data_IF_011695348453
#
_entry.id   IF_011695348453
#
_cell.length_a   1.000
_cell.length_b   1.000
_cell.length_c   1.000
_cell.angle_alpha   90.00
_cell.angle_beta   90.00
_cell.angle_gamma   90.00
#
_symmetry.space_group_name_H-M   'P 1'
#
loop_
_entity.id
_entity.type
_entity.pdbx_description
1 polymer ?
#
# COMPACT_ATOMS: atom_id res chain seq x y z
N UNK A 1 -16.06 -10.50 -22.30
CA UNK A 1 -14.99 -9.81 -21.72
C UNK A 1 -14.67 -8.32 -22.26
N UNK A 2 -14.85 -7.55 -21.46
CA UNK A 2 -15.41 -6.07 -21.91
C UNK A 2 -13.89 -5.55 -22.46
N UNK A 3 -13.63 -4.53 -23.18
CA UNK A 3 -12.38 -3.86 -24.00
C UNK A 3 -11.44 -3.55 -22.30
N UNK A 4 -11.57 -3.15 -21.19
CA UNK A 4 -11.10 -3.13 -20.31
C UNK A 4 -10.06 -3.59 -19.35
N UNK A 5 -11.07 -5.39 -19.51
CA UNK A 5 -10.35 -6.65 -19.32
C UNK A 5 -8.99 -6.91 -19.28
N UNK A 6 -9.38 -6.36 -20.39
CA UNK A 6 -7.57 -7.29 -21.06
C UNK A 6 -6.42 -6.37 -20.83
N UNK A 7 -6.99 -5.30 -20.29
CA UNK A 7 -5.35 -3.92 -20.33
C UNK A 7 -4.97 -4.54 -19.08
N UNK A 8 -6.17 -5.07 -17.51
CA UNK A 8 -5.75 -5.15 -15.94
C UNK A 8 -4.87 -5.96 -16.48
N UNK A 9 -5.34 -7.61 -16.99
CA UNK A 9 -4.46 -8.50 -16.72
C UNK A 9 -3.10 -8.56 -17.33
N UNK A 10 -3.07 -8.15 -18.12
CA UNK A 10 -1.62 -7.27 -19.08
C UNK A 10 -0.87 -6.75 -18.05
N UNK A 11 -1.60 -5.97 -17.25
CA UNK A 11 -0.36 -5.27 -16.24
C UNK A 11 -0.23 -6.26 -14.80
N UNK A 12 -1.06 -6.75 -14.59
CA UNK A 12 -0.92 -8.20 -13.45
C UNK A 12 0.08 -8.93 -13.94
N UNK A 13 0.10 -9.29 -15.18
CA UNK A 13 1.03 -10.31 -15.72
C UNK A 13 2.66 -9.81 -15.29
N UNK A 14 2.89 -8.81 -16.12
CA UNK A 14 3.53 -7.71 -16.31
C UNK A 14 3.83 -7.60 -14.63
N UNK A 15 3.60 -7.41 -13.74
CA UNK A 15 4.20 -7.07 -12.57
C UNK A 15 4.57 -8.54 -11.59
N UNK A 16 3.90 -9.77 -12.47
CA UNK A 16 4.22 -10.81 -11.75
C UNK A 16 5.72 -11.14 -12.62
N UNK A 17 6.29 -10.61 -13.78
CA UNK A 17 7.41 -10.66 -14.53
C UNK A 17 8.13 -10.08 -14.07
N UNK A 18 8.07 -8.82 -13.19
CA UNK A 18 8.86 -8.30 -12.89
C UNK A 18 10.03 -8.58 -12.03
N UNK A 19 9.17 -9.85 -11.18
CA UNK A 19 9.84 -10.66 -9.66
C UNK A 19 10.11 -9.61 -8.83
N UNK A 20 9.36 -8.51 -8.77
CA UNK A 20 9.15 -7.92 -7.31
C UNK A 20 7.87 -7.36 -6.59
N UNK A 21 7.62 -7.47 -5.73
CA UNK A 21 6.06 -7.83 -4.60
C UNK A 21 5.81 -6.52 -5.13
N UNK A 22 6.67 -5.11 -5.06
CA UNK A 22 5.66 -3.85 -4.98
C UNK A 22 5.05 -3.99 -5.91
N UNK A 23 5.28 -4.29 -7.07
CA UNK A 23 4.32 -3.90 -8.82
C UNK A 23 2.85 -4.76 -8.59
N UNK A 24 2.63 -5.91 -7.92
CA UNK A 24 1.70 -5.73 -7.77
C UNK A 24 0.72 -5.78 -6.54
N UNK A 25 1.29 -5.25 -5.43
CA UNK A 25 0.66 -4.93 -4.20
C UNK A 25 0.51 -3.49 -4.45
N UNK A 26 1.11 -2.96 -5.24
CA UNK A 26 0.54 -1.34 -5.63
C UNK A 26 -0.24 -1.44 -6.59
N UNK A 27 -0.87 -2.44 -7.56
CA UNK A 27 -1.80 -2.54 -8.25
C UNK A 27 -2.99 -2.81 -7.43
N UNK A 28 -2.50 -3.77 -6.36
CA UNK A 28 -3.93 -3.90 -5.52
C UNK A 28 -4.35 -3.10 -4.71
N UNK A 29 -3.14 -1.95 -4.58
CA UNK A 29 -3.39 -0.49 -3.40
C UNK A 29 -4.73 0.15 -4.34
N UNK A 30 -4.21 0.18 -5.39
CA UNK A 30 -4.93 1.19 -6.76
C UNK A 30 -6.32 0.49 -6.71
N UNK A 31 -6.69 -0.68 -7.02
CA UNK A 31 -8.07 -1.45 -7.25
C UNK A 31 -8.63 -1.00 -5.89
N UNK A 32 -7.96 -1.65 -4.89
CA UNK A 32 -8.63 -0.90 -3.22
C UNK A 32 -9.47 0.47 -3.10
N UNK A 33 -8.74 1.37 -3.50
CA UNK A 33 -8.73 3.02 -3.75
C UNK A 33 -10.03 2.99 -4.73
N UNK A 34 -9.59 2.38 -5.85
CA UNK A 34 -10.87 2.78 -6.89
C UNK A 34 -12.19 2.09 -6.34
N UNK A 35 -12.35 1.53 -5.68
CA UNK A 35 -13.63 0.85 -5.23
C UNK A 35 -13.89 1.27 -3.94
N UNK A 36 -13.30 2.58 -3.32
CA UNK A 36 -13.31 3.46 -1.76
C UNK A 36 -14.73 4.27 -2.30
N UNK A 37 -15.72 4.17 -1.55
CA UNK A 37 -16.75 5.50 -1.94
C UNK A 37 -16.15 6.89 -1.44
N UNK A 38 -16.20 7.23 -2.37
CA UNK A 38 -16.10 8.86 -2.32
C UNK A 38 -16.92 9.76 -1.97
N UNK A 39 -16.39 10.59 -1.37
CA UNK A 39 -17.44 12.22 -0.82
C UNK A 39 -18.48 12.30 -1.86
N UNK A 40 -19.96 12.06 -1.76
CA UNK A 40 -20.96 12.37 -2.43
C UNK A 40 -20.72 13.58 -3.67
N UNK A 41 -20.57 14.66 -3.18
CA UNK A 41 -19.86 16.07 -3.78
C UNK A 41 -19.00 15.73 -4.95
N UNK A 42 -17.81 14.88 -4.35
CA UNK A 42 -16.73 14.20 -5.74
C UNK A 42 -17.83 13.48 -6.75
N UNK A 43 -18.38 12.42 -5.90
CA UNK A 43 -19.30 11.77 -6.87
C UNK A 43 -19.82 12.03 -7.58
N UNK A 44 -20.68 13.77 -7.91
CA UNK A 44 -21.85 14.18 -8.82
C UNK A 44 -20.43 14.21 -9.64
N UNK A 45 -19.54 14.80 -9.87
CA UNK A 45 -18.31 15.06 -10.56
C UNK A 45 -18.16 13.78 -11.80
N UNK A 46 -18.03 12.50 -11.66
CA UNK A 46 -17.79 11.88 -11.78
C UNK A 46 -19.17 10.60 -12.64
N UNK A 47 -18.39 10.63 -14.19
CA UNK A 47 -19.88 9.92 -15.36
C UNK A 47 -19.98 8.64 -14.87
N UNK A 48 -19.69 7.97 -13.61
CA UNK A 48 -19.97 6.92 -12.96
C UNK A 48 -19.86 6.38 -11.88
N UNK A 49 -20.67 5.73 -11.09
CA UNK A 49 -20.04 4.97 -10.03
C UNK A 49 -19.18 4.27 -10.04
N UNK A 50 -18.01 4.30 -9.05
CA UNK A 50 -17.06 3.49 -9.15
C UNK A 50 -17.68 2.40 -8.61
N UNK A 51 -17.00 0.80 -8.74
CA UNK A 51 -17.83 -0.36 -8.65
C UNK A 51 -17.08 -0.74 -7.51
N UNK A 52 -18.01 -1.87 -6.47
CA UNK A 52 -17.85 -1.75 -5.05
C UNK A 52 -17.04 -3.10 -4.85
N UNK A 53 -16.15 -3.13 -4.31
CA UNK A 53 -15.36 -4.20 -4.02
C UNK A 53 -16.12 -5.08 -3.96
N UNK A 54 -16.80 -5.55 -3.52
CA UNK A 54 -17.65 -6.96 -3.60
C UNK A 54 -18.03 -7.11 -5.18
N UNK A 55 -18.53 -6.57 -6.06
CA UNK A 55 -18.64 -6.64 -7.10
C UNK A 55 -17.13 -6.53 -7.84
N UNK A 56 -15.91 -6.11 -7.63
CA UNK A 56 -14.74 -6.43 -8.05
C UNK A 56 -14.18 -8.04 -8.25
N UNK A 57 -14.16 -8.06 -6.76
CA UNK A 57 -13.47 -9.50 -6.18
C UNK A 57 -14.82 -10.21 -6.93
N UNK A 58 -16.12 -10.53 -7.17
CA UNK A 58 -16.96 -11.20 -7.24
C UNK A 58 -16.29 -11.37 -9.08
N UNK A 59 -15.93 -11.04 -9.63
CA UNK A 59 -15.96 -10.32 -11.15
C UNK A 59 -14.63 -11.38 -10.90
N UNK A 60 -13.18 -10.97 -10.01
CA UNK A 60 -12.00 -11.88 -10.63
C UNK A 60 -12.33 -13.71 -9.34
N UNK A 61 -13.66 -13.86 -9.00
CA UNK A 61 -13.63 -14.84 -8.80
C UNK A 61 -14.16 -15.89 -9.82
N UNK A 62 -15.03 -15.42 -10.96
CA UNK A 62 -15.91 -15.87 -11.63
C UNK A 62 -14.90 -15.96 -13.21
N UNK A 63 -13.62 -15.22 -12.76
CA UNK A 63 -12.97 -15.40 -14.00
C UNK A 63 -11.51 -16.30 -13.62
N UNK A 64 -11.59 -17.46 -13.48
CA UNK A 64 -10.69 -17.79 -12.82
C UNK A 64 -9.29 -18.21 -13.80
N UNK A 65 -8.23 -17.33 -13.85
CA UNK A 65 -7.12 -17.26 -14.37
C UNK A 65 -5.99 -17.05 -13.71
N UNK A 66 -4.33 -17.47 -13.85
CA UNK A 66 -3.71 -16.96 -12.95
C UNK A 66 -3.52 -15.30 -12.38
N UNK A 67 -3.79 -14.72 -13.28
CA UNK A 67 -3.69 -13.04 -12.85
C UNK A 67 -5.01 -13.10 -12.13
N UNK A 68 -5.92 -13.34 -11.74
CA UNK A 68 -6.73 -12.90 -11.03
C UNK A 68 -6.75 -13.78 -9.84
N UNK A 69 -6.02 -14.89 -9.70
CA UNK A 69 -5.61 -16.10 -8.77
C UNK A 69 -4.57 -14.83 -7.56
N UNK A 70 -3.75 -14.31 -8.36
CA UNK A 70 -2.92 -13.41 -7.87
C UNK A 70 -3.34 -12.13 -7.04
N UNK A 71 -4.00 -11.35 -7.86
CA UNK A 71 -4.78 -10.58 -6.81
C UNK A 71 -6.11 -10.89 -5.80
N UNK A 72 -7.06 -12.22 -6.29
CA UNK A 72 -7.55 -12.49 -5.15
C UNK A 72 -6.18 -12.97 -4.11
N UNK A 73 -5.26 -13.70 -4.15
CA UNK A 73 -4.25 -13.49 -3.05
C UNK A 73 -3.89 -12.73 -2.53
N UNK A 74 -3.40 -11.25 -2.84
CA UNK A 74 -2.37 -10.42 -2.38
C UNK A 74 -4.12 -9.62 -1.66
N UNK A 75 -5.16 -9.43 -2.23
CA UNK A 75 -6.86 -9.16 -1.62
C UNK A 75 -6.66 -9.58 -0.24
N UNK A 76 -6.68 -10.97 -0.01
CA UNK A 76 -6.91 -12.10 0.99
C UNK A 76 -5.94 -11.29 1.92
N UNK A 77 -4.86 -10.89 2.21
CA UNK A 77 -3.76 -10.19 2.94
C UNK A 77 -3.84 -8.89 3.56
N UNK A 78 -4.12 -7.85 1.80
CA UNK A 78 -4.18 -6.47 2.06
C UNK A 78 -5.45 -5.88 2.96
N UNK A 79 -6.28 -6.62 2.71
CA UNK A 79 -7.89 -6.19 3.33
C UNK A 79 -7.46 -6.74 4.67
N UNK A 80 -8.57 -5.43 5.55
CA UNK A 80 -8.59 -5.57 7.06
C UNK A 80 -9.34 -7.01 7.63
N UNK A 81 -8.85 -7.26 8.84
CA UNK A 81 -9.55 -7.75 9.56
C UNK A 81 -11.44 -7.48 9.87
N UNK A 82 -11.93 -8.75 9.71
CA UNK A 82 -13.27 -8.26 9.61
C UNK A 82 -13.98 -7.90 8.40
N UNK A 83 -13.21 -7.92 7.58
CA UNK A 83 -13.77 -7.44 6.11
C UNK A 83 -14.41 -9.01 5.75
N UNK A 84 -15.45 -9.10 4.80
CA UNK A 84 -16.09 -10.21 3.92
C UNK A 84 -15.31 -10.79 2.91
N UNK A 85 -15.01 -9.86 2.73
CA UNK A 85 -13.92 -10.01 0.94
C UNK A 85 -12.92 -10.66 1.23
N UNK A 86 -12.03 -10.43 2.43
CA UNK A 86 -11.00 -11.03 3.08
C UNK A 86 -11.02 -12.54 3.02
N UNK A 87 -12.16 -13.26 3.09
CA UNK A 87 -12.02 -14.29 3.65
C UNK A 87 -12.43 -14.89 1.89
N UNK A 88 -13.75 -14.41 1.36
CA UNK A 88 -14.14 -14.89 -0.12
C UNK A 88 -13.03 -14.85 -0.89
N UNK A 89 -11.92 -13.97 -0.80
CA UNK A 89 -10.78 -13.55 -1.63
C UNK A 89 -9.68 -14.92 -0.89
N UNK A 90 -9.44 -15.38 0.03
CA UNK A 90 -8.64 -16.49 0.60
C UNK A 90 -9.59 -18.40 0.23
N UNK A 91 -11.06 -18.00 -0.07
CA UNK A 91 -11.44 -19.02 0.09
C UNK A 91 -12.28 -19.84 -1.56
N UNK A 92 -11.79 -18.57 -2.59
CA UNK A 92 -11.77 -18.41 -4.01
C UNK A 92 -10.17 -18.40 -4.46
N UNK A 93 -8.90 -18.36 -3.74
CA UNK A 93 -7.62 -18.84 -3.77
C UNK A 93 -7.37 -20.44 -3.52
N UNK A 94 -8.24 -21.14 -2.63
CA UNK A 94 -8.09 -22.04 -1.97
C UNK A 94 -8.92 -23.41 -3.38
N UNK A 95 -9.50 -22.90 -3.42
CA UNK A 95 -10.25 -23.93 -4.53
C UNK A 95 -9.63 -23.92 -5.88
N UNK A 96 -8.61 -23.13 -6.41
CA UNK A 96 -8.13 -22.91 -7.43
C UNK A 96 -6.81 -23.54 -7.75
N UNK A 97 -6.31 -24.26 -9.16
CA UNK A 97 -4.94 -25.20 -9.06
C UNK A 97 -3.91 -23.84 -9.70
N UNK A 98 -4.02 -23.11 -9.84
CA UNK A 98 -3.05 -21.93 -10.16
C UNK A 98 -1.75 -21.80 -9.35
N UNK A 99 -0.65 -21.91 -9.41
CA UNK A 99 0.46 -21.46 -8.84
C UNK A 99 1.10 -20.16 -8.57
N UNK A 100 0.97 -19.04 -7.61
CA UNK A 100 1.60 -18.36 -7.22
C UNK A 100 2.63 -17.93 -7.10
N UNK A 101 3.86 -16.99 -7.26
CA UNK A 101 4.96 -17.12 -7.16
C UNK A 101 5.03 -17.43 -5.15
N UNK A 102 5.97 -17.71 -4.69
CA UNK A 102 6.57 -17.72 -3.38
C UNK A 102 6.35 -16.90 -2.27
N UNK A 103 6.42 -15.42 -2.44
CA UNK A 103 6.46 -14.83 -2.15
C UNK A 103 5.03 -13.87 -1.81
N UNK A 104 4.59 -14.49 -2.82
CA UNK A 104 2.96 -13.89 -2.72
C UNK A 104 2.14 -15.23 -1.99
N UNK A 105 2.57 -16.36 -2.25
CA UNK A 105 1.80 -17.85 -1.04
C UNK A 105 2.63 -17.58 0.16
N UNK A 106 3.49 -16.60 0.76
CA UNK A 106 3.59 -16.54 2.17
C UNK A 106 3.81 -14.60 2.25
N UNK A 107 2.87 -13.96 1.68
CA UNK A 107 3.12 -12.57 1.73
C UNK A 107 2.16 -12.59 3.15
N UNK A 108 1.19 -13.22 4.19
CA UNK A 108 1.01 -12.97 5.60
C UNK A 108 2.94 -13.41 6.34
N UNK A 109 3.79 -13.59 5.65
CA UNK A 109 5.01 -13.50 6.75
C UNK A 109 5.69 -12.51 6.13
N UNK A 110 5.37 -11.51 5.70
CA UNK A 110 6.12 -10.32 5.54
C UNK A 110 6.03 -9.20 6.80
N UNK A 111 7.59 -8.70 7.37
CA UNK A 111 7.78 -7.88 8.49
C UNK A 111 8.35 -6.64 8.34
N UNK A 112 7.57 -5.42 9.13
CA UNK A 112 8.53 -4.30 9.44
C UNK A 112 9.61 -4.58 10.25
N UNK A 113 10.27 -4.44 9.43
CA UNK A 113 12.20 -4.83 10.32
C UNK A 113 12.42 -3.79 11.27
N UNK A 114 12.49 -2.51 10.83
CA UNK A 114 13.00 -1.33 10.98
C UNK A 114 11.95 -0.49 10.80
N UNK A 115 11.96 0.93 11.68
CA UNK A 115 11.35 2.48 11.23
C UNK A 115 12.67 3.07 11.03
N UNK A 116 12.44 4.39 10.61
CA UNK A 116 12.95 5.76 10.54
C UNK A 116 12.65 6.68 10.69
N UNK A 117 12.63 7.84 11.80
CA UNK A 117 11.82 9.10 11.56
C UNK A 117 12.88 9.95 11.06
N UNK A 118 12.70 11.06 9.84
CA UNK A 118 13.15 11.80 9.33
C UNK A 118 12.58 13.67 9.40
N UNK A 119 13.08 13.89 10.05
CA UNK A 119 12.33 15.40 10.51
C UNK A 119 13.64 16.25 10.18
N UNK A 120 13.24 17.65 10.42
CA UNK A 120 13.86 18.71 9.84
C UNK A 120 13.69 20.14 11.08
N UNK A 121 14.48 20.56 11.44
CA UNK A 121 14.09 21.67 12.66
C UNK A 121 13.35 22.69 12.24
N UNK A 122 12.85 23.21 10.98
CA UNK A 122 12.41 24.17 10.57
C UNK A 122 10.95 23.93 9.83
N UNK A 123 11.01 22.81 9.64
CA UNK A 123 9.59 22.04 9.05
C UNK A 123 8.68 20.96 9.91
N UNK A 124 7.97 21.58 10.38
CA UNK A 124 6.89 20.62 11.41
C UNK A 124 6.67 19.40 10.37
N UNK A 125 6.65 19.13 9.09
CA UNK A 125 6.91 18.05 8.02
C UNK A 125 7.55 16.74 8.78
N UNK A 126 7.08 15.51 9.21
CA UNK A 126 7.98 14.07 9.07
C UNK A 126 7.59 13.19 8.65
N UNK A 127 9.02 12.49 7.98
CA UNK A 127 8.45 11.52 7.25
C UNK A 127 9.09 10.16 8.17
N UNK A 128 8.37 9.13 7.88
CA UNK A 128 8.71 7.84 8.35
C UNK A 128 9.04 7.42 7.25
N UNK A 129 9.83 6.31 7.20
CA UNK A 129 10.36 5.56 6.73
C UNK A 129 10.34 3.85 7.29
N UNK A 130 9.94 3.26 6.38
CA UNK A 130 9.92 1.83 6.91
C UNK A 130 10.55 0.82 6.01
N UNK A 131 11.09 -0.29 6.84
CA UNK A 131 11.98 -1.10 6.10
C UNK A 131 11.11 -2.56 6.26
N UNK A 132 10.60 -2.95 4.99
CA UNK A 132 9.90 -4.21 4.99
C UNK A 132 10.68 -5.13 3.92
N UNK A 133 10.45 -6.59 4.68
CA UNK A 133 11.00 -7.62 4.07
C UNK A 133 10.43 -8.61 4.08
N UNK A 134 10.19 -9.17 2.51
CA UNK A 134 8.92 -10.63 2.23
C UNK A 134 10.01 -12.01 2.56
N UNK A 135 8.97 -12.69 3.03
CA UNK A 135 9.64 -14.15 2.98
C UNK A 135 10.78 -14.84 2.21
N UNK A 136 10.40 -14.36 0.99
CA UNK A 136 12.19 -14.70 0.02
C UNK A 136 13.36 -13.72 -0.03
N UNK A 137 13.06 -12.92 0.96
CA UNK A 137 14.48 -12.32 1.05
C UNK A 137 13.95 -10.81 0.20
N UNK A 138 13.40 -10.13 -0.64
CA UNK A 138 13.17 -9.11 -1.00
C UNK A 138 12.80 -8.17 0.27
N UNK A 139 13.09 -6.65 -0.16
CA UNK A 139 13.07 -5.64 0.60
C UNK A 139 12.01 -4.31 -0.19
N UNK A 140 11.59 -3.71 0.42
CA UNK A 140 11.10 -2.76 0.17
C UNK A 140 10.99 -1.66 1.35
N UNK A 141 11.00 -0.64 0.90
CA UNK A 141 11.15 1.16 1.57
C UNK A 141 10.16 1.35 1.56
N UNK A 142 8.42 1.94 2.52
CA UNK A 142 8.10 2.27 2.55
C UNK A 142 8.39 4.27 2.91
N UNK A 143 7.89 5.20 2.73
CA UNK A 143 8.06 6.50 3.17
C UNK A 143 6.83 7.49 3.06
N UNK A 144 6.36 7.64 4.35
CA UNK A 144 4.72 8.52 4.65
C UNK A 144 5.32 9.55 4.65
N UNK A 145 5.24 10.73 4.04
CA UNK A 145 4.75 12.31 4.92
C UNK A 145 3.80 12.35 5.71
N UNK A 146 3.93 12.95 6.89
CA UNK A 146 3.02 13.21 7.74
C UNK A 146 2.73 14.66 7.84
N UNK A 147 2.34 15.49 7.90
CA UNK A 147 2.14 16.74 8.43
C UNK A 147 1.12 17.27 9.70
N UNK A 148 2.59 17.49 10.56
CA UNK A 148 2.03 17.58 11.99
C UNK A 148 1.73 18.71 12.40
N UNK A 149 1.43 19.99 11.33
CA UNK A 149 0.86 21.13 11.77
C UNK A 149 -0.67 21.34 11.87
N UNK A 150 -1.14 20.78 11.16
CA UNK A 150 -2.73 20.99 10.73
C UNK A 150 -3.72 19.72 11.03
N UNK A 151 -3.45 19.04 10.56
CA UNK A 151 -4.56 17.41 10.96
C UNK A 151 -3.55 15.96 10.99
N UNK A 152 -2.34 16.11 11.42
CA UNK A 152 -1.45 14.87 11.84
C UNK A 152 -2.02 13.94 10.07
N UNK A 153 -2.58 14.34 9.10
CA UNK A 153 -2.54 13.62 7.84
C UNK A 153 -1.93 13.40 6.94
N UNK A 154 -1.82 12.26 6.27
CA UNK A 154 -0.49 11.78 5.30
C UNK A 154 -0.89 12.67 4.19
N UNK A 155 0.11 13.54 3.77
CA UNK A 155 0.03 13.89 1.96
C UNK A 155 0.85 13.44 1.00
N UNK A 156 1.64 12.66 1.25
CA UNK A 156 2.51 12.02 0.40
C UNK A 156 2.98 10.83 0.79
N UNK A 157 3.02 9.83 0.50
CA UNK A 157 3.74 8.38 0.79
C UNK A 157 3.90 7.83 -0.81
N UNK A 158 5.20 6.74 -0.50
CA UNK A 158 5.50 6.19 -2.03
C UNK A 158 6.64 4.87 -1.57
N UNK A 159 6.71 4.31 -2.22
CA UNK A 159 7.36 2.92 -2.42
C UNK A 159 8.92 3.06 -3.11
N UNK A 160 9.37 2.37 -2.25
CA UNK A 160 11.12 2.17 -3.54
C UNK A 160 11.41 0.14 -3.51
N UNK A 161 11.44 -0.03 -4.40
CA UNK A 161 12.31 -1.55 -4.43
C UNK A 161 13.46 -1.85 -4.04
N UNK A 162 13.79 -0.95 -2.69
CA UNK A 162 15.31 -1.28 -2.40
C UNK A 162 15.07 -1.10 -0.65
N UNK A 163 16.27 -1.88 -0.19
CA UNK A 163 16.19 -2.19 1.08
C UNK A 163 16.47 -0.56 2.11
N UNK A 164 16.15 -0.34 3.32
CA UNK A 164 15.87 1.11 4.02
C UNK A 164 17.41 1.16 3.95
N UNK A 165 18.15 0.68 4.73
CA UNK A 165 19.55 1.40 4.03
C UNK A 165 20.81 1.97 2.82
N UNK A 166 19.96 1.46 2.01
CA UNK A 166 20.67 1.41 0.65
C UNK A 166 19.20 3.24 0.48
N UNK A 167 18.11 3.11 0.60
CA UNK A 167 17.52 4.23 0.55
C UNK A 167 18.00 5.20 1.76
N UNK A 168 18.27 4.82 3.08
CA UNK A 168 18.90 6.34 4.01
C UNK A 168 20.24 6.84 3.19
N UNK A 169 20.88 5.55 2.85
CA UNK A 169 22.11 6.26 2.56
C UNK A 169 22.33 7.52 1.05
N UNK A 170 21.18 7.26 0.02
CA UNK A 170 20.87 8.16 -0.83
C UNK A 170 20.45 9.29 -0.15
N UNK A 171 19.23 9.53 0.72
CA UNK A 171 19.00 10.05 1.23
C UNK A 171 20.21 11.48 2.22
N UNK A 172 20.77 10.53 3.13
CA UNK A 172 22.21 11.07 4.01
C UNK A 172 22.51 12.18 2.93
N UNK A 173 23.06 11.23 2.18
CA UNK A 173 24.18 11.99 0.80
C UNK A 173 23.47 13.39 -0.41
N UNK A 174 22.11 12.86 -0.10
CA UNK A 174 21.42 14.00 -0.90
C UNK A 174 21.19 15.15 0.20
N UNK A 175 20.87 14.83 1.33
CA UNK A 175 20.75 16.51 2.26
C UNK A 175 21.88 17.10 2.60
N UNK A 176 21.34 18.69 2.16
CA UNK A 176 22.33 18.98 2.58
C UNK A 176 22.13 20.48 3.26
N UNK A 177 21.13 19.56 4.07
CA UNK A 177 21.05 20.81 4.95
C UNK A 177 20.77 20.46 6.43
N UNK A 178 22.02 21.06 7.44
CA UNK A 178 22.00 20.29 8.74
C UNK A 178 20.99 20.40 9.58
N UNK A 179 20.21 20.99 9.76
CA UNK A 179 18.78 20.93 10.34
C UNK A 179 17.93 19.56 10.34
N UNK A 180 18.31 19.23 9.06
CA UNK A 180 17.61 17.55 9.13
C UNK A 180 18.49 16.48 9.86
N UNK A 181 17.48 15.36 10.56
CA UNK A 181 17.81 14.54 11.35
C UNK A 181 17.01 13.15 10.84
N UNK A 182 17.73 11.98 11.21
CA UNK A 182 16.84 10.70 10.63
C UNK A 182 17.40 9.56 11.97
N UNK A 183 16.81 9.62 13.14
CA UNK A 183 16.33 8.51 14.13
C UNK A 183 15.68 7.43 13.99
N UNK A 184 16.18 6.66 14.76
CA UNK A 184 15.69 4.99 14.55
C UNK A 184 14.91 4.60 15.53
N UNK A 185 13.41 4.91 15.25
CA UNK A 185 11.98 4.57 16.12
C UNK A 185 11.59 3.62 16.18
N UNK A 186 10.79 3.30 17.56
CA UNK A 186 10.36 1.52 17.84
C UNK A 186 9.12 1.57 16.65
N UNK A 187 9.20 0.07 16.37
CA UNK A 187 7.66 -0.08 15.39
C UNK A 187 6.72 0.24 16.02
N UNK A 188 6.76 0.28 17.16
CA UNK A 188 5.44 0.33 17.95
C UNK A 188 4.74 1.85 17.79
N UNK A 189 5.85 2.77 18.05
CA UNK A 189 5.76 4.17 17.54
C UNK A 189 5.23 4.65 16.16
N UNK A 190 6.21 4.20 15.00
CA UNK A 190 5.86 3.85 13.97
C UNK A 190 4.15 3.96 13.61
N UNK A 191 3.51 2.43 14.08
CA UNK A 191 2.52 2.18 14.12
C UNK A 191 1.89 3.17 14.40
N UNK A 192 1.64 3.58 15.51
CA UNK A 192 1.03 4.90 16.59
C UNK A 192 0.52 5.90 15.53
N UNK A 193 2.01 6.39 14.81
CA UNK A 193 1.61 7.33 14.32
C UNK A 193 0.85 7.31 12.56
N UNK A 194 1.36 6.49 12.44
CA UNK A 194 0.32 5.78 11.02
C UNK A 194 -0.82 5.56 11.58
N UNK A 195 -1.43 4.84 12.25
CA UNK A 195 -2.62 5.05 12.60
C UNK A 195 -3.37 5.93 13.16
N UNK A 196 -3.19 6.72 13.35
CA UNK A 196 -3.81 8.62 14.10
C UNK A 196 -3.92 9.29 12.41
N UNK A 197 -2.88 8.94 11.78
CA UNK A 197 -2.84 9.65 10.41
C UNK A 197 -3.35 9.05 9.21
N UNK A 198 -3.65 7.57 9.41
CA UNK A 198 -4.69 6.97 8.82
C UNK A 198 -6.21 7.61 9.03
N UNK A 199 -6.33 7.74 10.33
CA UNK A 199 -7.64 7.90 10.95
C UNK A 199 -7.95 9.39 10.19
N UNK A 200 -7.31 10.26 9.42
CA UNK A 200 -7.66 11.08 9.06
C UNK A 200 -8.08 11.19 7.52
N UNK A 201 -9.63 12.01 7.79
CA UNK A 201 -10.19 11.47 5.66
C UNK A 201 -9.48 12.21 5.00
N UNK A 202 -9.35 11.55 4.01
CA UNK A 202 -8.59 12.15 2.82
C UNK A 202 -8.82 13.08 2.24
N UNK A 203 -8.38 14.23 2.28
CA UNK A 203 -8.63 15.80 1.67
C UNK A 203 -8.70 15.75 0.52
N UNK A 204 -9.40 16.83 -0.11
CA UNK A 204 -9.27 17.26 -1.56
C UNK A 204 -8.24 17.51 -1.96
N UNK A 205 -7.46 18.09 -1.26
CA UNK A 205 -5.68 18.33 -1.54
C UNK A 205 -5.03 17.39 -1.18
N UNK A 206 -5.36 16.35 -0.62
CA UNK A 206 -4.64 14.79 -0.53
C UNK A 206 -4.94 14.14 -1.62
N UNK A 207 -6.08 14.07 -2.77
CA UNK A 207 -5.88 13.80 -3.71
C UNK A 207 -5.66 14.66 -5.01
N UNK A 208 -5.19 15.84 -4.92
CA UNK A 208 -4.84 16.82 -6.39
C UNK A 208 -3.49 16.44 -6.05
N UNK A 209 -2.36 17.01 -4.85
CA UNK A 209 -1.39 17.54 -4.37
C UNK A 209 -0.21 16.63 -4.50
N UNK A 210 -0.61 15.06 -4.56
CA UNK A 210 0.49 13.76 -5.04
C UNK A 210 -0.10 13.00 -5.86
N UNK A 211 1.05 12.64 -6.92
CA UNK A 211 0.97 11.40 -8.01
C UNK A 211 0.78 10.31 -6.90
N UNK A 212 1.33 9.70 -5.56
CA UNK A 212 1.63 8.73 -5.31
C UNK A 212 0.49 8.35 -4.19
N UNK A 213 0.32 9.71 -3.75
CA UNK A 213 -0.87 8.80 -2.23
C UNK A 213 -2.49 10.17 -2.79
N UNK A 214 -3.50 8.82 -2.77
CA UNK A 214 -4.05 8.14 -1.69
C UNK A 214 -3.49 6.81 -2.68
N UNK A 215 -3.07 6.48 -3.64
CA UNK A 215 -3.08 5.32 -4.54
C UNK A 215 -2.44 4.13 -3.64
N UNK A 216 -1.30 4.43 -3.09
CA UNK A 216 -0.77 3.32 -2.13
C UNK A 216 -1.23 2.89 -0.54
N UNK A 217 -2.14 4.31 -0.33
CA UNK A 217 -3.22 3.51 0.76
C UNK A 217 -3.20 2.53 1.53
N UNK A 218 -3.99 1.60 1.01
CA UNK A 218 -4.02 0.13 1.33
C UNK A 218 -3.04 -0.43 1.23
N UNK A 219 -1.91 -0.27 1.01
CA UNK A 219 -0.35 -0.80 1.01
C UNK A 219 0.29 -0.41 2.94
N UNK A 220 0.00 0.95 2.52
CA UNK A 220 0.72 1.62 3.76
C UNK A 220 -0.52 0.99 5.31
N UNK A 221 -2.15 1.25 4.99
CA UNK A 221 -2.74 0.84 6.19
C UNK A 221 -2.55 -1.29 6.79
N UNK A 222 -2.18 -1.73 5.41
CA UNK A 222 -1.40 -2.98 6.13
C UNK A 222 -0.15 -3.06 6.77
N UNK A 223 0.80 -2.55 5.77
CA UNK A 223 2.24 -2.49 6.87
C UNK A 223 2.21 -1.65 8.39
N UNK A 224 1.00 -1.07 8.52
CA UNK A 224 0.71 -0.59 9.88
C UNK A 224 0.17 -1.71 10.69
N UNK A 225 -0.52 -2.67 10.22
CA UNK A 225 -1.15 -3.63 11.11
C UNK A 225 -0.22 -4.71 10.89
N UNK A 226 1.07 -4.68 10.50
CA UNK A 226 2.51 -5.74 10.28
C UNK A 226 3.12 -5.28 11.93
N UNK A 227 3.18 -4.29 12.05
CA UNK A 227 3.46 -3.64 13.20
C UNK A 227 3.45 -3.73 14.61
N UNK A 228 3.96 -4.31 15.55
CA UNK A 228 3.57 -4.08 16.85
C UNK A 228 2.43 -3.52 17.34
N UNK A 229 1.66 -3.43 18.16
CA UNK A 229 0.72 -2.21 19.11
C UNK A 229 1.71 -2.02 20.27
N UNK A 230 1.44 -0.61 20.91
CA UNK A 230 2.36 -0.37 22.16
C UNK A 230 1.74 -0.22 23.43
#
# INVERSE_FOLDING_TARGET
MSAEEVPLLGEVRDALDSGHPLDLLGLVSMLILATTPVDPAVQQEMDAAPPSLDELVTAFVDMPVPETTALLAALGVMLSEGDAMRARCRQAVGERRHRVPSWLAELDRTTVHRAVRMTHALDDGEELLLGVRFADGQEMTCVVNIDRRKTSAINDAFFVPSPLDAVLTVAEAANTDPDTTFEGISRAEARADLHEALAQPLSLAALRDSDTWPSCRALVQWLSRLMPHG
#
